data_IF_146543967697
#
_entry.id   IF_146543967697
#
_cell.length_a   1.000
_cell.length_b   1.000
_cell.length_c   1.000
_cell.angle_alpha   90.00
_cell.angle_beta   90.00
_cell.angle_gamma   90.00
#
_symmetry.space_group_name_H-M   'P 1'
#
loop_
_entity.id
_entity.type
_entity.pdbx_description
1 polymer ?
#
# COMPACT_ATOMS: atom_id res chain seq x y z
N UNK A 1 12.50 -12.10 -0.71
CA UNK A 1 11.97 -11.43 -1.16
C UNK A 1 11.78 -10.28 -0.16
N UNK A 2 11.99 -8.38 -0.62
CA UNK A 2 11.89 -8.52 0.62
C UNK A 2 9.71 -7.61 0.46
N UNK A 3 9.23 -7.63 -0.15
CA UNK A 3 7.92 -7.27 0.91
C UNK A 3 7.70 -8.08 1.26
N UNK A 4 6.91 -7.78 2.76
CA UNK A 4 6.59 -8.61 3.83
C UNK A 4 4.70 -8.82 3.74
N UNK A 5 4.46 -7.79 3.56
CA UNK A 5 3.02 -7.81 3.32
C UNK A 5 2.60 -6.63 2.54
N UNK A 6 1.74 -6.60 1.28
CA UNK A 6 1.11 -5.38 0.35
C UNK A 6 -0.58 -5.27 1.42
N UNK A 7 -1.12 -3.72 1.48
CA UNK A 7 -2.08 -3.60 2.55
C UNK A 7 -2.77 -2.62 1.39
N UNK A 8 -3.77 -1.88 1.15
CA UNK A 8 -4.88 -1.45 0.50
C UNK A 8 -5.45 -0.79 2.02
N UNK A 9 -5.41 0.70 1.80
CA UNK A 9 -5.67 1.39 2.91
C UNK A 9 -5.73 2.74 2.34
N UNK A 10 -7.07 3.18 2.23
CA UNK A 10 -7.08 4.63 1.55
C UNK A 10 -6.62 6.02 2.36
N UNK A 11 -6.59 5.26 3.76
CA UNK A 11 -5.31 6.09 4.12
C UNK A 11 -3.67 6.16 4.39
N UNK A 12 -3.52 5.13 3.48
CA UNK A 12 -2.29 5.08 3.32
C UNK A 12 -1.26 4.88 4.75
N UNK A 13 -0.66 6.14 5.29
CA UNK A 13 0.70 6.35 6.23
C UNK A 13 -0.75 6.99 7.45
N UNK A 14 -0.82 5.98 8.70
CA UNK A 14 -1.29 6.91 9.28
C UNK A 14 -1.35 5.82 10.72
N UNK A 15 -1.94 6.28 11.82
CA UNK A 15 -1.86 5.70 13.33
C UNK A 15 -1.61 3.96 13.20
N UNK A 16 -2.98 3.45 12.59
CA UNK A 16 -3.38 2.11 12.85
C UNK A 16 -1.98 1.64 11.98
N UNK A 17 -1.28 2.06 10.66
CA UNK A 17 -0.55 1.44 9.94
C UNK A 17 0.74 1.56 11.07
N UNK A 18 1.25 2.35 11.64
CA UNK A 18 2.44 2.78 12.44
C UNK A 18 2.06 1.45 13.71
N UNK A 19 1.29 1.93 14.16
CA UNK A 19 0.85 1.25 15.75
C UNK A 19 0.92 -0.11 15.56
N UNK A 20 0.33 -0.78 14.34
CA UNK A 20 -0.20 -1.93 15.01
C UNK A 20 0.60 -3.05 13.18
N UNK A 21 0.27 -2.77 12.33
CA UNK A 21 0.74 -3.42 11.10
C UNK A 21 2.10 -3.46 11.19
N UNK A 22 3.10 -2.31 10.95
CA UNK A 22 4.46 -2.25 11.37
C UNK A 22 5.23 -3.48 11.95
N UNK A 23 4.60 -3.43 13.46
CA UNK A 23 5.42 -4.16 14.82
C UNK A 23 5.06 -5.77 13.79
N UNK A 24 3.50 -5.93 13.47
CA UNK A 24 3.25 -7.55 13.38
C UNK A 24 4.09 -7.83 12.31
N UNK A 25 4.15 -7.19 11.10
CA UNK A 25 5.18 -7.73 10.41
C UNK A 25 6.22 -7.53 10.47
N UNK A 26 6.81 -6.55 11.24
CA UNK A 26 8.30 -6.08 11.96
C UNK A 26 9.01 -5.44 10.94
N UNK A 27 8.01 -4.76 9.79
CA UNK A 27 8.79 -3.69 8.76
C UNK A 27 9.59 -3.02 9.64
N UNK A 28 10.37 -2.53 8.47
CA UNK A 28 11.63 -1.19 8.26
C UNK A 28 11.42 -0.62 7.34
N UNK A 29 10.56 -0.66 6.59
CA UNK A 29 10.62 -0.13 4.76
C UNK A 29 8.79 0.28 4.93
N UNK A 30 8.53 1.30 4.76
CA UNK A 30 7.22 1.36 4.19
C UNK A 30 7.33 2.01 2.80
N UNK A 31 6.35 1.55 1.63
CA UNK A 31 6.26 1.75 -0.04
C UNK A 31 4.99 2.15 -0.02
N UNK A 32 5.10 3.41 -0.47
CA UNK A 32 3.37 4.09 -0.65
C UNK A 32 3.45 4.44 -2.27
N UNK A 33 2.54 3.26 -2.90
CA UNK A 33 2.56 3.26 -4.06
C UNK A 33 1.39 4.02 -4.39
N UNK A 34 1.26 5.33 -4.66
CA UNK A 34 -0.14 6.42 -4.98
C UNK A 34 0.63 7.30 -6.16
N UNK A 35 0.11 7.53 -7.25
CA UNK A 35 -0.06 8.22 -7.98
C UNK A 35 -0.04 9.60 -7.83
N UNK A 36 -1.61 9.72 -6.83
CA UNK A 36 -1.83 10.93 -6.51
C UNK A 36 -0.96 12.00 -5.47
N UNK A 37 -0.65 10.54 -4.19
CA UNK A 37 -0.05 11.46 -3.04
C UNK A 37 1.46 11.22 -3.51
N UNK A 38 1.69 11.53 -4.53
CA UNK A 38 3.06 11.29 -5.29
C UNK A 38 3.46 12.83 -5.53
N UNK A 39 2.70 13.39 -6.58
CA UNK A 39 2.17 14.44 -6.62
C UNK A 39 2.06 15.86 -5.61
N UNK A 40 1.76 15.30 -4.23
CA UNK A 40 1.34 16.10 -3.34
C UNK A 40 2.47 15.77 -2.13
N UNK A 41 3.01 17.93 -2.44
CA UNK A 41 3.97 17.47 -1.55
C UNK A 41 3.46 17.75 0.23
N UNK A 42 2.40 18.64 0.17
CA UNK A 42 2.54 18.54 2.30
C UNK A 42 1.76 17.36 2.62
N UNK A 43 0.97 16.80 1.50
CA UNK A 43 0.73 15.31 2.42
C UNK A 43 2.23 13.84 2.48
N UNK A 44 2.90 14.27 1.30
CA UNK A 44 4.71 13.62 1.42
C UNK A 44 4.86 14.21 2.74
N UNK A 45 5.42 15.58 2.86
CA UNK A 45 5.57 15.94 4.08
C UNK A 45 5.26 15.18 5.54
N UNK A 46 3.65 15.66 5.38
CA UNK A 46 2.65 14.96 6.58
C UNK A 46 3.18 13.64 7.24
N UNK A 47 3.02 12.46 5.84
CA UNK A 47 3.77 11.31 5.87
C UNK A 47 4.63 10.78 6.39
N UNK A 48 5.79 12.11 5.84
CA UNK A 48 6.95 11.88 6.59
C UNK A 48 7.47 12.29 7.76
N UNK A 49 6.49 13.07 8.31
CA UNK A 49 6.61 13.30 9.63
C UNK A 49 6.10 12.38 10.58
N UNK A 50 4.98 11.76 9.99
CA UNK A 50 4.41 11.16 11.05
C UNK A 50 5.47 9.49 11.05
N UNK A 51 6.82 9.47 10.70
CA UNK A 51 6.81 8.10 10.06
C UNK A 51 8.43 7.79 11.02
N UNK A 52 8.74 7.17 12.21
CA UNK A 52 10.29 7.22 12.70
C UNK A 52 11.08 6.78 11.89
N UNK A 53 12.25 7.50 12.46
CA UNK A 53 13.86 7.67 11.73
C UNK A 53 14.06 6.46 11.42
N UNK A 54 13.55 5.67 12.38
CA UNK A 54 14.08 3.94 12.01
C UNK A 54 14.01 3.37 11.00
N UNK A 55 12.53 3.88 10.51
CA UNK A 55 11.72 3.32 9.33
C UNK A 55 12.05 4.52 8.02
N UNK A 56 12.26 3.18 7.27
CA UNK A 56 12.72 3.94 5.73
C UNK A 56 11.27 4.49 5.35
N UNK A 57 11.11 5.39 4.16
CA UNK A 57 10.01 5.71 3.97
C UNK A 57 9.99 6.37 2.23
N UNK A 58 9.16 5.67 1.35
CA UNK A 58 9.40 5.98 0.10
C UNK A 58 8.58 6.00 0.06
N UNK A 59 7.97 7.44 -1.02
CA UNK A 59 6.65 7.95 -1.51
C UNK A 59 7.12 8.02 -2.91
N UNK A 60 6.32 7.70 -4.17
CA UNK A 60 6.59 7.69 -5.29
C UNK A 60 4.91 7.02 -6.19
N UNK A 61 5.28 7.44 -7.12
CA UNK A 61 4.21 6.65 -8.32
C UNK A 61 3.78 5.53 -8.58
N UNK A 62 3.24 4.51 -9.11
CA UNK A 62 3.42 3.05 -9.46
C UNK A 62 4.17 2.20 -10.04
N UNK A 63 4.49 3.03 -11.66
CA UNK A 63 5.88 3.03 -12.01
C UNK A 63 7.06 3.44 -11.10
N UNK A 64 7.34 4.21 -10.48
CA UNK A 64 8.50 4.59 -9.66
C UNK A 64 8.61 3.51 -8.80
N UNK A 65 7.83 3.21 -7.91
CA UNK A 65 7.77 2.05 -6.65
C UNK A 65 7.92 0.82 -7.26
N UNK A 66 7.30 0.81 -8.60
CA UNK A 66 7.61 -1.02 -9.17
C UNK A 66 8.91 -0.89 -9.59
N UNK A 67 9.45 0.15 -10.07
CA UNK A 67 11.06 0.05 -10.60
C UNK A 67 11.87 -0.65 -9.32
N UNK A 68 11.88 0.21 -8.25
CA UNK A 68 12.37 0.34 -6.80
C UNK A 68 12.61 -1.02 -6.10
N UNK A 69 10.73 -1.65 -6.29
CA UNK A 69 10.76 -3.21 -5.67
C UNK A 69 11.15 -4.09 -6.87
N UNK A 70 11.15 -4.39 -7.70
CA UNK A 70 11.67 -4.84 -8.41
C UNK A 70 13.23 -5.05 -8.75
N UNK A 71 13.67 -3.75 -8.58
CA UNK A 71 15.28 -3.74 -8.44
C UNK A 71 15.77 -4.45 -7.02
N UNK A 72 17.28 -4.46 -6.57
CA UNK A 72 17.64 -4.80 -5.54
C UNK A 72 18.43 -4.02 -4.82
N UNK A 73 17.31 -2.67 -4.65
CA UNK A 73 17.70 -1.73 -3.55
C UNK A 73 16.94 -1.90 -2.39
N UNK A 74 16.06 -2.58 -2.17
CA UNK A 74 15.65 -3.05 -1.07
C UNK A 74 15.51 -4.17 -0.45
N UNK A 75 16.70 -5.00 -1.29
CA UNK A 75 16.47 -6.82 -1.01
C UNK A 75 16.58 -7.17 0.40
N UNK A 76 17.38 -6.06 1.29
CA UNK A 76 17.56 -6.39 2.64
C UNK A 76 16.44 -5.77 3.88
N UNK A 77 15.77 -5.01 3.00
CA UNK A 77 15.17 -4.59 3.99
C UNK A 77 13.35 -5.59 3.60
N UNK A 78 12.93 -5.19 5.07
CA UNK A 78 11.17 -5.42 5.45
C UNK A 78 10.32 -4.53 4.94
N UNK A 79 9.92 -4.85 3.32
CA UNK A 79 8.56 -3.96 3.27
C UNK A 79 6.98 -3.95 3.02
N UNK A 80 6.70 -2.86 3.81
CA UNK A 80 5.15 -2.92 4.00
C UNK A 80 4.81 -2.24 2.53
N UNK A 81 4.05 -2.41 1.72
CA UNK A 81 3.67 -2.01 0.78
C UNK A 81 2.25 -1.85 0.79
N UNK A 82 2.28 -0.46 0.49
CA UNK A 82 1.08 0.45 0.82
C UNK A 82 0.12 1.16 -0.48
N UNK A 83 -1.02 0.81 -1.06
CA UNK A 83 -2.02 0.88 -2.13
C UNK A 83 -2.96 1.72 -1.19
N UNK A 84 -3.66 2.52 -1.93
CA UNK A 84 -5.07 3.70 -1.39
C UNK A 84 -6.38 2.83 -1.85
N UNK A 85 -6.22 2.04 -2.84
CA UNK A 85 -7.24 1.02 -3.47
C UNK A 85 -7.18 -0.13 -4.42
N UNK A 86 -7.71 -1.00 -4.75
CA UNK A 86 -7.38 -2.11 -5.43
C UNK A 86 -6.68 -1.83 -6.95
N UNK A 87 -7.05 -1.17 -7.81
CA UNK A 87 -6.94 -0.70 -9.29
C UNK A 87 -5.28 -0.46 -8.98
N UNK A 88 -4.73 0.46 -7.90
CA UNK A 88 -3.29 0.19 -7.77
C UNK A 88 -2.81 -1.03 -7.30
N UNK A 89 -3.20 -1.74 -6.58
CA UNK A 89 -3.06 -3.12 -6.57
C UNK A 89 -2.71 -4.00 -7.47
N UNK A 90 -3.77 -4.05 -8.31
CA UNK A 90 -3.57 -5.09 -9.71
C UNK A 90 -2.50 -4.00 -10.95
N UNK A 91 -2.89 -3.01 -10.34
CA UNK A 91 -1.41 -2.24 -11.44
C UNK A 91 -0.21 -2.36 -10.99
N UNK A 92 -0.16 -2.52 -9.73
CA UNK A 92 1.40 -3.17 -9.76
C UNK A 92 1.81 -4.17 -9.78
N UNK A 93 0.79 -5.33 -9.27
CA UNK A 93 1.13 -6.53 -10.21
C UNK A 93 1.26 -6.65 -11.84
N UNK A 94 0.59 -5.44 -12.57
CA UNK A 94 0.68 -5.97 -13.98
C UNK A 94 2.01 -5.13 -14.38
N UNK A 95 2.71 -4.32 -13.55
CA UNK A 95 4.40 -3.74 -13.79
C UNK A 95 5.38 -4.57 -13.26
N UNK A 96 4.90 -5.79 -12.76
CA UNK A 96 5.79 -6.60 -12.54
C UNK A 96 6.04 -7.03 -10.58
N UNK A 97 5.38 -5.95 -9.98
CA UNK A 97 5.62 -6.40 -8.46
C UNK A 97 4.83 -7.92 -8.12
N UNK A 98 5.72 -8.32 -7.12
CA UNK A 98 5.39 -9.71 -6.90
C UNK A 98 5.00 -9.26 -5.65
N UNK A 99 3.91 -9.56 -4.76
CA UNK A 99 3.72 -9.38 -3.19
C UNK A 99 2.96 -10.50 -2.79
N UNK A 100 3.65 -11.35 -1.93
CA UNK A 100 2.94 -12.92 -1.24
C UNK A 100 1.71 -12.51 -0.60
N UNK A 101 1.20 -11.57 -0.26
CA UNK A 101 -0.14 -11.65 0.68
C UNK A 101 -0.84 -10.46 0.39
N UNK A 102 -1.77 -10.37 0.13
CA UNK A 102 -2.51 -8.58 0.19
C UNK A 102 -3.52 -8.56 1.14
N UNK A 103 -3.85 -7.85 2.42
CA UNK A 103 -4.56 -7.72 3.65
C UNK A 103 -5.65 -6.14 2.55
N UNK A 104 -6.57 -6.76 3.45
CA UNK A 104 -7.68 -5.37 3.07
C UNK A 104 -8.11 -4.67 3.94
N UNK A 105 -7.35 -3.37 3.98
CA UNK A 105 -7.57 -2.60 5.14
C UNK A 105 -8.78 -1.39 5.08
N UNK A 106 -8.66 -0.24 5.31
CA UNK A 106 -9.61 0.78 4.77
C UNK A 106 -9.52 1.30 3.49
N UNK A 107 -11.19 0.97 2.92
CA UNK A 107 -11.16 0.80 1.35
C UNK A 107 -12.30 1.91 1.54
N UNK A 108 -12.21 3.32 0.62
CA UNK A 108 -13.64 4.12 0.26
C UNK A 108 -14.45 4.12 0.58
N UNK A 109 -15.46 4.10 1.25
CA UNK A 109 -16.67 3.86 0.96
C UNK A 109 -17.60 5.05 0.68
N UNK A 110 -18.11 4.18 -0.15
CA UNK A 110 -18.67 5.49 -1.68
C UNK A 110 -20.45 4.59 -1.87
N UNK A 111 -21.28 5.47 -3.28
CA UNK A 111 -22.09 5.41 -3.33
C UNK A 111 -21.70 3.90 -4.23
N UNK A 112 -22.60 2.89 -3.92
CA UNK A 112 -22.77 1.87 -4.80
C UNK A 112 -21.69 0.63 -4.58
N UNK A 113 -20.85 0.93 -3.06
CA UNK A 113 -20.61 0.36 -2.42
C UNK A 113 -20.91 -0.29 -1.50
N UNK A 114 -21.10 -2.20 -0.99
CA UNK A 114 -21.45 -2.93 -0.56
C UNK A 114 -20.39 -3.13 0.80
N UNK A 115 -21.00 -2.73 2.29
CA UNK A 115 -20.21 -2.65 3.48
C UNK A 115 -19.72 -3.90 3.93
N UNK A 116 -18.58 -4.58 4.03
CA UNK A 116 -18.40 -6.27 4.74
C UNK A 116 -17.93 -5.79 5.94
N UNK A 117 -17.31 -4.68 6.35
CA UNK A 117 -16.76 -4.29 7.29
C UNK A 117 -16.93 -3.22 8.37
N UNK A 118 -16.67 -2.51 9.32
CA UNK A 118 -16.73 -1.08 9.38
C UNK A 118 -15.69 -0.23 8.76
N UNK A 119 -14.85 -0.87 8.74
CA UNK A 119 -13.35 -0.51 7.54
C UNK A 119 -13.65 -0.83 5.96
N UNK A 120 -13.98 -1.36 5.52
CA UNK A 120 -13.93 -2.16 4.39
C UNK A 120 -15.50 -1.79 3.67
N UNK A 121 -15.84 -1.31 2.05
CA UNK A 121 -16.24 -1.35 1.85
C UNK A 121 -16.23 -1.40 -0.01
N UNK A 122 -16.83 -2.39 -0.62
CA UNK A 122 -16.54 -2.93 -1.81
C UNK A 122 -17.41 -2.57 -2.98
N UNK A 123 -16.99 -1.63 -4.02
CA UNK A 123 -18.14 -2.22 -5.40
C UNK A 123 -17.93 -3.37 -5.97
N UNK A 124 -18.61 -3.69 -6.89
CA UNK A 124 -18.40 -4.81 -7.99
C UNK A 124 -16.87 -4.36 -9.04
N UNK A 125 -16.54 -3.54 -9.22
CA UNK A 125 -15.43 -3.17 -9.82
C UNK A 125 -14.09 -3.69 -8.85
N UNK A 126 -14.12 -3.63 -7.44
CA UNK A 126 -13.46 -3.74 -6.67
C UNK A 126 -12.95 -5.26 -6.54
N UNK A 127 -14.56 -6.07 -6.27
CA UNK A 127 -14.65 -7.35 -6.34
C UNK A 127 -13.55 -7.68 -7.30
N UNK A 128 -13.79 -7.63 -8.61
CA UNK A 128 -13.48 -7.89 -9.61
C UNK A 128 -11.73 -7.84 -9.89
N UNK A 129 -11.22 -6.74 -9.56
CA UNK A 129 -10.15 -6.63 -9.36
C UNK A 129 -9.40 -6.93 -8.84
N UNK A 130 -9.85 -7.38 -7.36
CA UNK A 130 -9.05 -8.27 -6.34
C UNK A 130 -8.72 -9.49 -6.50
N UNK A 131 -9.80 -10.28 -7.73
CA UNK A 131 -9.94 -11.78 -7.91
C UNK A 131 -9.06 -11.45 -9.44
N UNK A 132 -8.54 -10.70 -9.88
CA UNK A 132 -7.78 -10.51 -10.95
C UNK A 132 -6.37 -10.84 -10.09
N UNK A 133 -6.15 -10.00 -9.04
CA UNK A 133 -5.01 -10.07 -8.57
C UNK A 133 -4.60 -11.11 -7.92
N UNK A 134 -5.61 -11.97 -6.98
CA UNK A 134 -5.14 -13.36 -6.41
C UNK A 134 -5.18 -14.38 -7.91
N UNK A 135 -5.64 -14.00 -9.23
CA UNK A 135 -5.27 -14.67 -9.94
C UNK A 135 -3.55 -14.96 -10.58
#
# INVERSE_FOLDING_TARGET
>A
MSIVLARIDSRLVHGQVLEAWVPYVNADCIVVANNKVAGESFQRMVMQAAVPSSIKLIIGTLEETASILISTDLLRKRVLLLFANSDDALKARQLGVEYPKLNLGNMHSSAGKDRYTCTIALDQQDIEVLQKVED
#
